data_IF_180941511954
#
_entry.id   IF_180941511954
#
_cell.length_a   1.000
_cell.length_b   1.000
_cell.length_c   1.000
_cell.angle_alpha   90.00
_cell.angle_beta   90.00
_cell.angle_gamma   90.00
#
_symmetry.space_group_name_H-M   'P 1'
#
loop_
_entity.id
_entity.type
_entity.pdbx_description
1 polymer ?
#
# COMPACT_ATOMS: atom_id res chain seq x y z
N UNK A 1 6.79 -0.52 32.67
CA UNK A 1 6.29 -1.69 32.31
C UNK A 1 7.45 -2.30 31.83
N UNK A 2 7.44 -3.90 32.24
CA UNK A 2 8.12 -4.79 31.58
C UNK A 2 7.92 -5.10 29.94
N UNK A 3 8.11 -5.00 29.10
CA UNK A 3 7.73 -4.59 28.06
C UNK A 3 7.50 -6.44 27.82
N UNK A 4 6.03 -6.31 27.66
CA UNK A 4 5.26 -7.29 26.82
C UNK A 4 5.97 -8.58 25.63
N UNK A 5 6.83 -9.62 26.04
CA UNK A 5 7.06 -10.17 25.25
C UNK A 5 6.31 -10.44 23.66
N UNK A 6 6.66 -9.69 22.94
CA UNK A 6 5.68 -9.40 21.81
C UNK A 6 5.95 -10.91 20.66
N UNK A 7 4.65 -11.22 20.10
CA UNK A 7 5.38 -12.15 19.20
C UNK A 7 5.58 -11.93 17.93
N UNK A 8 6.37 -12.32 17.45
CA UNK A 8 7.49 -11.96 16.22
C UNK A 8 6.23 -11.58 15.13
N UNK A 9 6.60 -10.02 14.55
CA UNK A 9 5.67 -9.88 12.96
C UNK A 9 6.17 -10.35 11.95
N UNK A 10 5.36 -11.05 10.76
CA UNK A 10 5.27 -11.35 9.60
C UNK A 10 4.97 -9.72 8.60
N UNK A 11 5.86 -8.93 7.89
CA UNK A 11 5.43 -7.83 7.28
C UNK A 11 5.32 -8.93 5.85
N UNK A 12 3.56 -8.13 5.26
CA UNK A 12 3.51 -8.59 4.59
C UNK A 12 3.03 -7.68 3.29
N UNK A 13 3.69 -7.28 2.38
CA UNK A 13 3.28 -5.87 1.50
C UNK A 13 2.05 -6.46 0.76
N UNK A 14 0.95 -5.58 0.27
CA UNK A 14 -0.19 -5.94 -0.46
C UNK A 14 -0.92 -4.08 -1.05
N UNK A 15 -0.35 -4.61 -2.04
CA UNK A 15 -1.18 -3.26 -3.26
C UNK A 15 -2.36 -4.27 -3.81
N UNK A 16 -3.15 -2.86 -4.22
CA UNK A 16 -4.91 -3.56 -4.56
C UNK A 16 -5.33 -2.69 -6.13
N UNK A 17 -5.67 -3.03 -6.97
CA UNK A 17 -6.24 -2.05 -7.98
C UNK A 17 -7.92 -2.12 -8.13
N UNK A 18 -8.16 -1.02 -7.96
CA UNK A 18 -10.25 -0.49 -7.75
C UNK A 18 -10.35 0.04 -8.67
N UNK A 19 -11.58 -0.21 -9.35
CA UNK A 19 -12.30 0.17 -10.01
C UNK A 19 -12.89 1.72 -9.60
N UNK A 20 -12.77 2.32 -8.67
CA UNK A 20 -13.16 3.37 -7.77
C UNK A 20 -12.57 3.52 -6.30
N UNK A 21 -13.33 4.78 -5.75
CA UNK A 21 -12.44 5.20 -4.80
C UNK A 21 -12.82 4.59 -3.01
N UNK A 22 -13.88 3.86 -3.05
CA UNK A 22 -14.12 2.83 -1.71
C UNK A 22 -14.67 1.78 -2.11
N UNK A 23 -13.84 0.86 -0.99
CA UNK A 23 -14.90 -0.63 -1.40
C UNK A 23 -16.29 -0.71 -1.17
N UNK A 24 -17.59 -1.58 -2.04
CA UNK A 24 -18.67 -1.96 -1.65
C UNK A 24 -19.87 -1.27 -2.61
N UNK A 25 -19.35 -0.06 -2.99
CA UNK A 25 -20.15 0.41 -4.22
C UNK A 25 -19.35 0.24 -5.59
N UNK A 26 -17.80 0.24 -5.49
CA UNK A 26 -16.65 -0.25 -6.45
C UNK A 26 -16.36 -1.35 -5.99
N UNK A 27 -15.72 -1.78 -6.83
CA UNK A 27 -15.11 -2.95 -6.71
C UNK A 27 -13.25 -3.13 -6.78
N UNK A 28 -12.76 -4.35 -5.71
CA UNK A 28 -11.35 -4.09 -6.02
C UNK A 28 -11.39 -5.35 -7.20
N UNK A 29 -10.52 -4.85 -8.02
CA UNK A 29 -10.57 -5.75 -9.31
C UNK A 29 -8.92 -6.43 -9.59
N UNK A 30 -8.00 -6.58 -8.72
CA UNK A 30 -6.85 -7.29 -8.38
C UNK A 30 -6.34 -6.72 -7.13
N UNK A 31 -5.63 -7.92 -6.31
CA UNK A 31 -4.49 -8.01 -5.05
C UNK A 31 -3.49 -9.08 -5.48
N UNK A 32 -2.49 -8.10 -5.11
CA UNK A 32 -0.93 -8.87 -4.98
C UNK A 32 -0.85 -8.79 -3.47
N UNK A 33 0.20 -9.97 -3.19
CA UNK A 33 1.17 -9.69 -1.96
C UNK A 33 2.04 -10.22 -1.50
N UNK A 34 3.00 -9.94 -1.30
CA UNK A 34 4.67 -10.18 -0.53
C UNK A 34 4.97 -10.33 0.61
N UNK A 35 5.59 -11.23 0.88
CA UNK A 35 6.38 -11.20 2.20
C UNK A 35 7.91 -10.45 2.55
N UNK A 36 7.38 -9.26 2.99
CA UNK A 36 8.78 -8.41 2.88
C UNK A 36 9.82 -8.51 4.28
N UNK A 37 9.60 -9.56 5.34
CA UNK A 37 10.32 -9.46 6.06
C UNK A 37 9.82 -9.90 7.52
N UNK A 38 10.85 -10.56 8.57
CA UNK A 38 10.65 -10.68 9.95
C UNK A 38 10.82 -9.82 10.67
N UNK A 39 10.22 -9.34 11.96
CA UNK A 39 10.67 -8.91 12.95
C UNK A 39 10.88 -9.66 14.16
N UNK A 40 11.52 -9.46 15.06
CA UNK A 40 11.58 -10.54 16.59
C UNK A 40 12.39 -9.40 17.47
N UNK A 41 11.73 -8.85 18.28
CA UNK A 41 11.84 -7.55 19.21
C UNK A 41 12.47 -6.65 17.88
N UNK A 42 14.12 -6.06 18.73
CA UNK A 42 14.66 -4.87 17.61
C UNK A 42 15.09 -5.65 16.40
N UNK A 43 15.13 -7.14 16.47
CA UNK A 43 16.09 -7.47 15.33
C UNK A 43 14.85 -7.43 13.70
N UNK A 44 14.99 -6.81 12.29
CA UNK A 44 14.22 -7.08 11.09
C UNK A 44 15.71 -8.27 10.88
N UNK A 45 14.66 -9.17 10.28
CA UNK A 45 15.12 -9.90 8.58
C UNK A 45 14.26 -9.83 7.62
N UNK A 46 14.82 -9.04 6.85
CA UNK A 46 14.07 -8.81 5.23
C UNK A 46 14.18 -10.30 4.73
N UNK A 47 13.07 -11.15 3.84
CA UNK A 47 13.19 -11.90 3.26
C UNK A 47 12.81 -11.69 1.41
N UNK A 48 13.47 -12.44 0.78
CA UNK A 48 13.02 -12.44 -0.48
C UNK A 48 11.68 -12.06 -1.13
N UNK A 49 11.44 -11.22 -1.30
CA UNK A 49 9.91 -10.52 -1.84
C UNK A 49 9.40 -11.21 -3.04
N UNK A 50 10.05 -12.29 -3.78
CA UNK A 50 10.12 -13.05 -5.01
C UNK A 50 9.24 -14.21 -4.17
N UNK A 51 9.67 -14.87 -3.13
CA UNK A 51 9.95 -16.34 -2.23
C UNK A 51 8.68 -16.53 -2.26
N UNK A 52 7.73 -15.58 -1.41
CA UNK A 52 6.45 -15.96 -0.59
C UNK A 52 5.59 -14.99 -1.56
N UNK A 53 4.53 -15.53 -2.30
CA UNK A 53 3.90 -14.27 -3.06
C UNK A 53 1.98 -15.13 -3.32
N UNK A 54 1.57 -13.66 -3.56
CA UNK A 54 0.06 -14.34 -3.67
C UNK A 54 -0.33 -13.14 -4.36
N UNK A 55 -1.73 -13.63 -5.18
CA UNK A 55 -2.27 -12.74 -6.81
C UNK A 55 -2.97 -13.50 -7.20
N UNK A 56 -4.20 -12.45 -7.24
CA UNK A 56 -5.65 -12.57 -7.61
C UNK A 56 -6.04 -11.33 -8.58
N UNK A 57 -6.66 -11.53 -9.75
CA UNK A 57 -7.63 -10.51 -10.71
C UNK A 57 -8.95 -11.41 -10.01
N UNK A 58 -10.17 -10.34 -10.04
CA UNK A 58 -11.22 -10.48 -8.94
C UNK A 58 -12.64 -10.15 -9.84
N UNK A 59 -13.08 -11.03 -9.93
CA UNK A 59 -14.65 -10.11 -10.23
C UNK A 59 -15.45 -9.64 -9.86
N UNK A 60 -15.71 -7.69 -10.79
CA UNK A 60 -16.17 -6.95 -10.35
C UNK A 60 -18.17 -7.25 -9.05
N UNK A 61 -17.87 -6.64 -8.14
CA UNK A 61 -19.10 -6.64 -7.53
C UNK A 61 -20.32 -5.99 -7.86
N UNK A 62 -20.56 -4.91 -8.41
CA UNK A 62 -20.51 -3.86 -8.31
C UNK A 62 -20.96 -3.43 -9.96
N UNK A 63 -21.89 -2.63 -10.63
CA UNK A 63 -21.74 -2.36 -12.05
C UNK A 63 -21.29 -0.80 -12.26
N UNK A 64 -21.10 -0.30 -10.65
CA UNK A 64 -20.78 1.30 -10.71
C UNK A 64 -18.97 0.96 -10.68
N UNK A 65 -18.43 1.78 -11.61
CA UNK A 65 -17.04 2.32 -11.94
C UNK A 65 -16.83 3.38 -12.40
N UNK A 66 -15.58 3.92 -11.91
CA UNK A 66 -14.95 5.03 -12.46
C UNK A 66 -14.02 4.78 -13.62
N UNK A 67 -14.02 4.86 -15.10
CA UNK A 67 -13.51 4.55 -15.95
C UNK A 67 -11.98 5.41 -15.83
N UNK A 68 -11.60 6.26 -15.73
CA UNK A 68 -10.34 6.48 -15.04
C UNK A 68 -9.53 5.80 -14.11
N UNK A 69 -10.57 5.62 -12.85
CA UNK A 69 -9.58 4.38 -12.00
C UNK A 69 -9.41 2.97 -12.74
N UNK A 70 -10.06 2.68 -13.62
CA UNK A 70 -10.59 1.29 -14.25
C UNK A 70 -8.61 1.23 -14.99
N UNK A 71 -8.92 2.56 -15.73
CA UNK A 71 -7.89 2.61 -16.80
C UNK A 71 -5.95 2.76 -15.67
N UNK A 72 -5.83 2.98 -14.59
CA UNK A 72 -4.51 2.77 -13.93
C UNK A 72 -4.19 1.38 -14.02
N UNK A 73 -4.74 0.48 -14.05
CA UNK A 73 -4.95 -0.84 -13.90
C UNK A 73 -4.19 -1.53 -14.86
N UNK A 74 -4.92 -0.88 -16.22
CA UNK A 74 -4.87 -1.16 -17.59
C UNK A 74 -5.78 -3.02 -17.56
N UNK A 75 -6.47 -3.02 -16.67
CA UNK A 75 -7.38 -4.28 -16.45
C UNK A 75 -8.59 -4.22 -17.84
N UNK A 76 -9.09 -5.39 -18.31
CA UNK A 76 -10.16 -5.30 -19.13
C UNK A 76 -11.17 -5.54 -18.03
N UNK A 77 -12.10 -4.63 -17.77
CA UNK A 77 -13.74 -4.98 -17.02
C UNK A 77 -14.35 -6.08 -17.23
N UNK A 78 -14.34 -6.04 -18.57
CA UNK A 78 -15.62 -7.07 -19.26
C UNK A 78 -14.89 -8.24 -19.34
N UNK A 79 -13.30 -8.43 -19.93
CA UNK A 79 -12.91 -9.92 -19.23
C UNK A 79 -12.81 -10.54 -17.63
N UNK A 80 -12.64 -9.39 -16.85
CA UNK A 80 -12.47 -9.69 -15.04
C UNK A 80 -14.13 -10.39 -14.66
N UNK A 81 -15.36 -9.62 -15.70
CA UNK A 81 -16.71 -9.98 -15.30
C UNK A 81 -17.10 -11.80 -15.64
N UNK A 82 -16.12 -11.82 -16.72
CA UNK A 82 -16.30 -13.31 -17.18
C UNK A 82 -15.52 -14.09 -16.50
N UNK A 83 -14.09 -13.84 -16.31
CA UNK A 83 -12.74 -14.42 -16.10
C UNK A 83 -12.37 -14.71 -14.19
N UNK A 84 -12.10 -13.20 -13.99
CA UNK A 84 -12.57 -12.86 -12.45
C UNK A 84 -12.61 -14.16 -11.49
N UNK A 85 -11.70 -13.99 -10.23
CA UNK A 85 -12.19 -15.16 -9.10
C UNK A 85 -13.13 -14.35 -8.59
N UNK A 86 -14.38 -15.56 -8.05
CA UNK A 86 -14.77 -15.31 -7.34
C UNK A 86 -14.73 -14.28 -6.19
N UNK A 87 -15.23 -13.26 -5.44
CA UNK A 87 -14.43 -12.55 -4.64
C UNK A 87 -14.46 -13.25 -3.01
N UNK A 88 -15.40 -14.44 -2.76
CA UNK A 88 -15.42 -15.32 -2.04
C UNK A 88 -13.99 -16.07 -1.82
N UNK A 89 -13.99 -17.06 -3.02
CA UNK A 89 -13.02 -18.09 -3.24
C UNK A 89 -11.77 -17.13 -3.39
N UNK A 90 -11.55 -16.22 -3.85
CA UNK A 90 -10.01 -15.83 -3.49
C UNK A 90 -9.75 -14.75 -2.39
N UNK A 91 -10.92 -14.45 -1.45
CA UNK A 91 -10.43 -14.27 0.16
C UNK A 91 -10.27 -15.43 1.16
N UNK A 92 -10.89 -16.60 0.60
CA UNK A 92 -10.34 -17.84 1.16
C UNK A 92 -9.19 -18.66 1.23
N UNK A 93 -8.78 -17.81 -0.18
CA UNK A 93 -7.37 -18.28 -0.69
C UNK A 93 -6.66 -17.75 -0.10
N UNK A 94 -6.76 -16.21 -0.12
CA UNK A 94 -5.66 -15.15 0.74
C UNK A 94 -5.73 -15.60 1.93
N UNK A 95 -7.14 -15.84 2.41
CA UNK A 95 -6.56 -15.72 3.68
C UNK A 95 -5.96 -17.42 4.47
N UNK A 96 -6.07 -18.68 3.99
CA UNK A 96 -5.22 -19.35 3.92
C UNK A 96 -3.57 -19.46 3.64
N UNK A 97 -3.49 -18.40 2.79
CA UNK A 97 -2.09 -18.12 2.27
C UNK A 97 -1.56 -17.26 3.09
N UNK A 98 -2.04 -16.37 3.71
CA UNK A 98 -1.78 -15.68 4.84
C UNK A 98 -1.30 -16.46 5.99
N UNK A 99 -2.37 -17.18 6.66
CA UNK A 99 -1.74 -18.40 7.13
C UNK A 99 -0.92 -19.18 7.91
N UNK A 100 -0.57 -19.60 6.09
CA UNK A 100 0.64 -20.92 5.80
C UNK A 100 1.74 -19.88 6.23
N UNK A 101 1.94 -18.59 5.43
CA UNK A 101 3.38 -18.00 5.70
C UNK A 101 3.65 -17.66 6.94
N UNK A 102 2.42 -17.11 7.48
CA UNK A 102 2.39 -16.83 9.21
C UNK A 102 2.94 -17.91 10.39
N UNK A 103 2.40 -19.19 9.60
CA UNK A 103 3.04 -20.17 10.56
C UNK A 103 3.89 -20.69 10.09
N UNK A 104 4.57 -20.64 8.96
CA UNK A 104 5.91 -21.15 8.86
C UNK A 104 7.07 -20.19 9.21
N UNK A 105 6.73 -18.94 9.53
CA UNK A 105 7.58 -17.66 10.09
C UNK A 105 7.68 -17.82 11.82
N UNK A 106 6.73 -18.79 12.44
CA UNK A 106 6.08 -18.51 13.71
C UNK A 106 6.33 -16.92 14.12
N UNK A 107 5.36 -16.67 13.14
CA UNK A 107 5.10 -14.57 13.77
C UNK A 107 3.60 -14.37 13.24
N UNK A 108 3.03 -13.17 13.51
CA UNK A 108 1.60 -12.84 13.70
C UNK A 108 1.76 -11.69 12.34
N UNK A 109 0.96 -12.14 10.99
CA UNK A 109 1.22 -11.02 10.13
C UNK A 109 0.80 -10.02 10.20
N UNK A 110 1.48 -8.93 9.38
CA UNK A 110 1.22 -7.65 9.70
C UNK A 110 0.63 -6.79 7.78
N UNK A 111 0.27 -6.68 7.60
CA UNK A 111 -0.20 -5.62 6.34
C UNK A 111 0.63 -4.49 6.36
N UNK A 112 1.40 -4.78 5.33
CA UNK A 112 1.61 -2.97 5.04
C UNK A 112 1.56 -2.83 3.38
N UNK A 113 0.96 -1.20 3.57
CA UNK A 113 0.87 -1.28 2.23
C UNK A 113 1.69 0.42 2.32
N UNK A 114 1.86 1.00 0.61
CA UNK A 114 2.10 2.86 0.25
C UNK A 114 1.56 3.52 -0.90
N UNK A 115 0.28 4.02 -0.03
CA UNK A 115 -0.43 4.17 1.01
C UNK A 115 -1.27 3.24 1.70
N UNK A 116 -0.83 2.79 2.72
CA UNK A 116 -1.75 1.62 3.18
C UNK A 116 -3.15 1.84 3.51
N UNK A 117 -3.49 3.15 3.55
CA UNK A 117 -4.89 3.85 4.11
C UNK A 117 -5.89 3.07 2.70
N UNK A 118 -5.39 3.28 1.75
CA UNK A 118 -6.07 2.53 0.11
C UNK A 118 -6.34 1.20 0.41
N UNK A 119 -5.55 0.55 0.20
CA UNK A 119 -5.46 -0.47 0.13
C UNK A 119 -5.74 -1.36 1.06
N UNK A 120 -5.49 -1.47 2.66
CA UNK A 120 -6.55 -1.86 3.71
C UNK A 120 -7.76 -1.39 3.83
N UNK A 121 -8.13 -0.43 2.91
CA UNK A 121 -9.93 -0.01 3.40
C UNK A 121 -10.45 -1.20 2.44
N UNK A 122 -10.00 -1.20 1.05
CA UNK A 122 -10.27 -2.43 0.24
C UNK A 122 -10.05 -3.85 0.59
N UNK A 123 -9.35 -3.99 1.03
CA UNK A 123 -8.94 -5.63 1.69
C UNK A 123 -9.37 -5.91 2.49
N UNK A 124 -9.42 -5.09 3.84
CA UNK A 124 -10.13 -5.23 4.96
C UNK A 124 -11.99 -5.44 4.84
N UNK A 125 -12.24 -4.57 3.92
CA UNK A 125 -13.81 -4.76 3.79
C UNK A 125 -14.24 -6.11 3.03
N UNK A 126 -13.24 -6.49 1.90
CA UNK A 126 -13.66 -7.84 1.39
C UNK A 126 -13.18 -9.04 2.22
N UNK A 127 -12.25 -8.54 3.14
CA UNK A 127 -12.08 -9.77 4.31
C UNK A 127 -13.09 -10.06 4.98
N UNK A 128 -13.61 -8.81 5.73
CA UNK A 128 -14.61 -9.10 6.40
C UNK A 128 -16.23 -9.41 5.79
N UNK A 129 -16.59 -9.04 4.54
CA UNK A 129 -17.75 -9.21 3.78
C UNK A 129 -17.82 -10.51 3.16
N UNK A 130 -16.82 -11.10 1.98
CA UNK A 130 -16.36 -11.94 2.19
C UNK A 130 -15.97 -13.34 2.72
N UNK A 131 -15.45 -13.12 3.93
CA UNK A 131 -14.47 -14.15 4.86
C UNK A 131 -15.51 -13.90 6.41
N UNK A 132 -15.94 -12.98 6.44
CA UNK A 132 -15.98 -13.09 8.04
C UNK A 132 -15.12 -12.51 8.73
N UNK A 133 -13.57 -12.69 8.77
CA UNK A 133 -12.29 -12.33 9.21
C UNK A 133 -11.69 -12.02 8.63
N UNK A 134 -10.51 -11.16 9.64
CA UNK A 134 -9.10 -10.41 8.92
C UNK A 134 -8.09 -11.62 9.68
N UNK A 135 -6.97 -12.15 8.60
CA UNK A 135 -6.03 -12.75 9.57
C UNK A 135 -4.86 -12.06 10.00
N UNK A 136 -5.01 -10.61 9.79
CA UNK A 136 -4.47 -9.71 10.41
C UNK A 136 -4.69 -8.70 11.19
N UNK A 137 -6.47 -9.52 11.99
CA UNK A 137 -7.29 -9.26 12.74
C UNK A 137 -7.43 -7.58 12.72
N UNK A 138 -7.95 -6.61 13.35
CA UNK A 138 -8.80 -5.24 13.31
C UNK A 138 -7.66 -4.39 12.94
N UNK A 139 -6.12 -4.26 13.16
CA UNK A 139 -4.90 -3.49 13.55
C UNK A 139 -3.69 -4.01 13.05
N UNK A 140 -3.51 -4.83 12.54
CA UNK A 140 -2.62 -5.51 12.37
C UNK A 140 -1.96 -5.09 10.43
N UNK A 141 -2.09 -3.90 10.60
CA UNK A 141 -1.85 -2.66 9.35
C UNK A 141 -1.01 -1.61 9.71
N UNK A 142 0.31 -1.57 8.78
CA UNK A 142 1.26 -0.84 8.60
C UNK A 142 1.32 -0.17 7.76
N UNK A 143 1.35 1.52 7.57
CA UNK A 143 1.53 2.22 6.54
C UNK A 143 3.12 2.94 6.43
N UNK A 144 3.32 3.00 5.14
CA UNK A 144 5.06 2.62 5.46
C UNK A 144 5.14 4.20 4.86
N UNK A 145 4.24 5.10 4.31
CA UNK A 145 4.57 6.58 4.40
C UNK A 145 4.64 7.38 5.50
N UNK A 146 4.13 6.23 6.56
CA UNK A 146 3.73 7.41 8.13
C UNK A 146 4.80 6.69 8.69
N UNK A 147 5.54 5.25 8.53
CA UNK A 147 6.81 5.36 9.15
C UNK A 147 7.85 5.77 8.52
N UNK A 148 7.82 6.24 7.27
CA UNK A 148 8.91 6.91 6.92
C UNK A 148 9.03 8.25 7.15
N UNK A 149 7.58 8.97 7.11
CA UNK A 149 7.47 10.26 7.84
C UNK A 149 8.37 10.36 9.38
N UNK A 150 7.98 9.37 10.33
CA UNK A 150 8.25 8.98 11.56
C UNK A 150 9.61 9.08 11.94
N UNK A 151 9.92 8.50 10.76
CA UNK A 151 11.70 7.70 10.70
C UNK A 151 12.66 8.98 10.13
N UNK A 152 12.04 9.77 9.15
CA UNK A 152 12.92 11.01 8.67
C UNK A 152 12.57 12.42 9.39
N UNK A 153 11.86 12.46 10.18
CA UNK A 153 11.32 13.24 11.07
C UNK A 153 10.74 14.52 10.20
N UNK A 154 10.13 14.74 9.27
CA UNK A 154 9.19 14.93 8.30
C UNK A 154 7.41 14.93 7.92
N UNK A 155 7.09 16.29 8.02
CA UNK A 155 5.34 15.92 7.60
C UNK A 155 5.26 15.10 6.97
N UNK A 156 4.10 14.50 7.37
CA UNK A 156 3.15 13.33 6.36
C UNK A 156 3.15 13.84 5.14
N UNK A 157 3.02 15.21 4.34
CA UNK A 157 2.40 15.84 3.29
C UNK A 157 4.11 15.93 2.05
N UNK A 158 4.95 15.90 3.25
CA UNK A 158 6.45 15.48 2.68
C UNK A 158 7.04 14.46 2.63
N UNK A 159 6.35 13.88 3.31
CA UNK A 159 6.87 12.33 2.90
C UNK A 159 6.36 11.12 1.72
N UNK A 160 6.77 12.10 0.37
CA UNK A 160 6.48 11.51 -1.01
C UNK A 160 7.91 10.60 -1.79
N UNK A 161 7.35 9.40 -1.99
CA UNK A 161 8.21 8.40 -2.58
C UNK A 161 9.68 8.97 -3.45
N UNK A 162 9.56 10.45 -4.51
CA UNK A 162 10.15 10.28 -5.18
C UNK A 162 11.59 11.26 -4.23
N UNK A 163 11.46 11.81 -3.25
CA UNK A 163 12.14 13.00 -2.14
C UNK A 163 12.63 11.91 -0.91
N UNK A 164 12.26 10.28 -0.87
CA UNK A 164 12.84 8.91 0.00
C UNK A 164 14.25 9.17 -0.88
N UNK A 165 15.38 9.04 0.24
CA UNK A 165 16.64 8.45 -0.03
C UNK A 165 16.93 7.26 -1.24
N UNK A 166 17.56 7.34 -2.11
CA UNK A 166 18.14 6.38 -3.54
C UNK A 166 17.51 4.76 -2.59
N UNK A 167 18.46 5.11 -1.36
CA UNK A 167 18.62 3.45 -0.81
C UNK A 167 17.31 3.09 -0.15
N UNK A 168 16.37 3.62 -0.36
CA UNK A 168 15.11 3.30 0.12
C UNK A 168 14.28 2.46 -0.74
N UNK A 169 14.61 3.09 -2.08
CA UNK A 169 13.77 3.02 -3.30
C UNK A 169 14.46 2.03 -3.82
N UNK A 170 13.42 0.72 -4.50
CA UNK A 170 13.40 -0.40 -4.93
C UNK A 170 14.03 -0.33 -6.79
N UNK A 171 14.91 -0.81 -7.25
CA UNK A 171 15.18 -0.71 -8.32
C UNK A 171 14.18 -1.49 -9.80
N UNK A 172 13.06 -1.84 -8.53
CA UNK A 172 12.26 -2.29 -10.10
C UNK A 172 10.87 -0.79 -10.53
N UNK A 173 10.39 -1.89 -11.75
CA UNK A 173 9.69 -0.55 -12.28
C UNK A 173 8.25 -0.90 -11.44
N UNK A 174 7.45 0.39 -11.54
CA UNK A 174 6.39 0.65 -10.48
C UNK A 174 5.31 0.55 -11.74
N UNK A 175 4.60 -1.01 -11.67
CA UNK A 175 3.81 -0.80 -13.09
C UNK A 175 2.29 -1.36 -13.41
N UNK A 176 1.86 -0.94 -12.06
CA UNK A 176 -0.22 -0.68 -11.98
C UNK A 176 -0.48 -2.24 -11.88
N UNK A 177 0.56 -3.34 -11.85
CA UNK A 177 0.15 -4.87 -11.52
C UNK A 177 0.27 -5.34 -10.15
N UNK A 178 -0.75 -5.67 -9.65
CA UNK A 178 -0.67 -5.16 -7.78
C UNK A 178 0.42 -6.30 -6.92
N UNK A 179 0.98 -7.46 -8.00
CA UNK A 179 1.47 -8.20 -7.88
C UNK A 179 3.38 -7.94 -7.75
N UNK A 180 3.57 -7.01 -9.17
CA UNK A 180 4.86 -6.42 -8.81
C UNK A 180 5.06 -5.64 -7.98
N UNK A 181 3.94 -4.50 -7.94
CA UNK A 181 3.87 -3.34 -6.85
C UNK A 181 4.13 -3.56 -5.79
N UNK A 182 3.28 -4.94 -4.91
CA UNK A 182 3.43 -5.78 -3.49
C UNK A 182 4.94 -6.07 -3.77
N UNK A 183 5.80 -6.39 -4.80
CA UNK A 183 7.50 -7.22 -4.56
C UNK A 183 7.91 -6.07 -4.41
N UNK A 184 7.73 -4.85 -5.48
CA UNK A 184 8.12 -3.74 -5.09
C UNK A 184 8.44 -3.24 -3.92
N UNK A 185 7.27 -2.66 -3.59
CA UNK A 185 6.78 -2.65 -2.23
C UNK A 185 7.38 -3.00 -0.69
N UNK A 186 7.36 -4.31 -0.70
CA UNK A 186 8.13 -5.66 -0.04
C UNK A 186 9.68 -5.07 0.11
N UNK A 187 10.22 -4.39 -1.00
CA UNK A 187 11.67 -4.30 -0.82
C UNK A 187 11.60 -2.76 -0.53
N UNK A 188 11.12 -1.82 -0.40
CA UNK A 188 10.99 -0.42 0.14
C UNK A 188 11.12 -0.39 1.99
N UNK A 189 10.03 -1.62 1.96
CA UNK A 189 9.70 -1.99 3.82
C UNK A 189 10.57 -2.47 4.17
N UNK A 190 11.43 -3.68 3.62
CA UNK A 190 12.58 -3.73 4.22
C UNK A 190 13.84 -3.24 4.45
N UNK A 191 13.88 -2.05 3.16
CA UNK A 191 14.75 -1.04 3.02
C UNK A 191 14.48 -0.12 4.68
N UNK A 192 13.29 0.28 4.41
CA UNK A 192 12.75 1.36 5.68
C UNK A 192 12.99 0.75 6.68
N UNK A 193 12.80 -0.72 7.10
CA UNK A 193 13.16 -1.24 8.82
C UNK A 193 14.38 -1.19 8.91
N UNK A 194 15.02 -1.71 8.02
CA UNK A 194 16.85 -1.42 8.79
C UNK A 194 17.08 -0.11 8.04
N UNK A 195 16.60 0.66 7.37
CA UNK A 195 17.30 1.96 7.76
C UNK A 195 17.09 2.44 9.10
N UNK A 196 18.65 3.08 8.73
CA UNK A 196 19.00 4.25 10.14
C UNK A 196 18.49 5.56 9.86
N UNK A 197 17.84 6.83 9.96
CA UNK A 197 17.86 8.03 9.77
C UNK A 197 18.90 8.37 9.86
N UNK A 198 19.63 9.76 9.08
CA UNK A 198 20.60 10.42 9.43
C UNK A 198 20.15 11.64 10.48
N UNK A 199 21.24 11.73 11.69
CA UNK A 199 21.03 12.61 12.70
C UNK A 199 19.97 13.61 12.40
N UNK A 200 18.87 13.94 12.88
CA UNK A 200 18.11 15.28 12.67
C UNK A 200 19.13 16.06 12.65
N UNK A 201 19.15 17.46 11.71
CA UNK A 201 19.86 18.15 11.70
C UNK A 201 18.80 19.45 12.74
N UNK A 202 20.28 19.90 13.89
CA UNK A 202 19.77 20.67 14.60
C UNK A 202 18.67 21.74 14.56
N UNK A 203 17.46 21.61 15.23
CA UNK A 203 16.23 22.34 15.08
C UNK A 203 16.72 23.84 15.00
N UNK A 204 18.16 24.67 15.53
CA UNK A 204 18.83 25.66 15.43
C UNK A 204 19.17 26.17 13.75
N UNK A 205 19.32 24.93 13.41
CA UNK A 205 19.50 25.41 11.47
C UNK A 205 18.39 25.76 10.60
N UNK A 206 17.88 27.07 10.91
CA UNK A 206 16.86 27.67 10.15
C UNK A 206 17.16 27.26 8.61
N UNK A 207 16.88 26.13 7.81
CA UNK A 207 17.03 26.39 6.58
C UNK A 207 15.75 26.96 6.09
N UNK A 208 16.16 28.09 5.36
CA UNK A 208 15.56 29.16 4.84
C UNK A 208 15.07 28.26 3.35
N UNK A 209 13.69 27.82 3.11
CA UNK A 209 13.14 27.80 2.33
C UNK A 209 12.95 28.69 1.39
N UNK A 210 13.57 28.60 -0.08
CA UNK A 210 12.99 29.32 -1.03
C UNK A 210 10.98 29.40 -1.08
N UNK A 211 10.45 30.41 -0.89
CA UNK A 211 8.93 31.06 -1.24
C UNK A 211 9.07 30.20 -2.18
N UNK A 212 7.70 28.98 -2.08
CA UNK A 212 6.65 28.59 -3.03
C UNK A 212 6.21 29.48 -3.61
N UNK A 213 6.04 29.87 -4.64
CA UNK A 213 5.06 31.11 -5.44
C UNK A 213 3.72 30.16 -5.05
N UNK A 214 3.03 30.38 -4.56
CA UNK A 214 1.37 30.08 -4.81
C UNK A 214 0.84 30.27 -6.12
N UNK A 215 0.87 28.90 -6.46
CA UNK A 215 -0.41 28.40 -7.83
C UNK A 215 -1.57 29.08 -7.62
N UNK A 216 -1.59 29.83 -8.01
CA UNK A 216 -3.19 30.11 -8.16
C UNK A 216 -4.21 28.82 -8.95
N UNK A 217 -5.06 28.76 -8.78
CA UNK A 217 -5.73 27.61 -9.66
C UNK A 217 -6.67 29.21 -10.73
N UNK A 218 -6.53 29.04 -12.15
CA UNK A 218 -6.87 30.06 -12.84
C UNK A 218 -8.31 30.38 -12.43
N UNK A 219 -9.19 31.56 -12.69
CA UNK A 219 -9.86 31.71 -13.72
C UNK A 219 -10.04 31.20 -14.54
N UNK A 220 -11.02 30.76 -15.22
CA UNK A 220 -11.25 30.92 -16.89
C UNK A 220 -12.08 32.42 -17.04
N UNK A 221 -11.19 33.51 -17.57
CA UNK A 221 -12.29 34.76 -18.02
C UNK A 221 -12.12 34.38 -19.61
N UNK A 222 -13.42 34.35 -20.02
CA UNK A 222 -13.85 34.31 -21.36
C UNK A 222 -14.00 35.74 -21.87
N UNK A 223 -12.66 35.83 -22.95
CA UNK A 223 -12.49 37.16 -23.29
C UNK A 223 -13.90 37.06 -24.88
N UNK A 224 -14.25 37.95 -25.07
CA UNK A 224 -15.12 38.34 -26.17
C UNK A 224 -16.33 39.42 -25.70
N UNK A 225 -16.16 40.43 -25.34
CA UNK A 225 -17.50 41.21 -26.27
C UNK A 225 -16.27 42.75 -26.12
N UNK A 226 -15.62 43.22 -27.26
CA UNK A 226 -15.09 44.83 -26.75
C UNK A 226 -16.49 45.54 -27.09
N UNK A 227 -16.73 46.78 -26.67
CA UNK A 227 -17.28 47.74 -26.55
C UNK A 227 -17.50 48.79 -28.15
N UNK A 228 -18.33 48.48 -28.27
CA UNK A 228 -19.10 49.32 -29.51
C UNK A 228 -20.33 49.66 -29.53
#
# INVERSE_FOLDING_TARGET
MPARTARPSLYISVDIEADGPIPGPYSMISFGAAVAGRQDGASYTAADPERHTFYRELRPISDQYVPEALSVSGLDRDRLLREGAEPAAAMAEFRAWVREVSAGAGAQPVMCGYPASFDWTFLYWYLMRFGGDSPFGHSGCLDMKTLYAAKAGVPLRAAVKGLMPRELLSARPHTHHALDDAVEQAELMSNLMLWTPPAAPDPGAVAVSPRIAHLSWGRMEVEGLTPG
#
